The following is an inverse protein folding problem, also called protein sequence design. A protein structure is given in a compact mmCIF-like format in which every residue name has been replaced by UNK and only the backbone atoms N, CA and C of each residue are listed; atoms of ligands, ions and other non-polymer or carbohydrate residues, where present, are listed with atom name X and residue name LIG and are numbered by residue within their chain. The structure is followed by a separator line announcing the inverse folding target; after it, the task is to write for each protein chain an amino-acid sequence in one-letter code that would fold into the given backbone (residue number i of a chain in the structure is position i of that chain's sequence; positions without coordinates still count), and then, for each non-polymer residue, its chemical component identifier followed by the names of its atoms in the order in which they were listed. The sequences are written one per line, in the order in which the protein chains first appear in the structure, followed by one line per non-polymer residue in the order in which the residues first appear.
data_IF_051427246891
#
_entry.id   IF_051427246891
#
_cell.length_a   1.000
_cell.length_b   1.000
_cell.length_c   1.000
_cell.angle_alpha   90.00
_cell.angle_beta   90.00
_cell.angle_gamma   90.00
#
_symmetry.space_group_name_H-M   'P 1'
#
loop_
_entity.id
_entity.type
_entity.pdbx_description
1 polymer ?
#
# COMPACT_ATOMS: atom_id res chain seq x y z
N UNK A 1 20.20 -33.98 -35.96
CA UNK A 1 20.72 -32.95 -35.28
C UNK A 1 19.94 -31.62 -35.59
N UNK A 2 19.39 -31.46 -36.74
CA UNK A 2 18.59 -29.76 -37.04
C UNK A 2 17.27 -29.79 -36.31
N UNK A 3 16.25 -31.19 -36.01
CA UNK A 3 15.21 -30.74 -35.09
C UNK A 3 15.69 -30.83 -33.56
N UNK A 4 16.30 -31.30 -32.89
CA UNK A 4 16.75 -31.84 -32.08
C UNK A 4 17.01 -29.91 -31.37
N UNK A 5 17.72 -28.88 -31.97
CA UNK A 5 17.73 -27.87 -32.01
C UNK A 5 16.48 -27.04 -31.86
N UNK A 6 15.61 -27.01 -32.90
CA UNK A 6 14.87 -26.26 -32.60
C UNK A 6 13.87 -26.72 -31.78
N UNK A 7 13.45 -28.07 -31.07
CA UNK A 7 12.27 -28.50 -29.70
C UNK A 7 13.35 -27.80 -28.48
N UNK A 8 14.46 -27.67 -28.51
CA UNK A 8 15.91 -27.01 -27.68
C UNK A 8 15.44 -25.50 -27.57
N UNK A 9 15.04 -24.81 -28.56
CA UNK A 9 14.95 -23.43 -28.70
C UNK A 9 13.26 -23.14 -28.13
N UNK A 10 12.18 -23.80 -28.84
CA UNK A 10 11.17 -23.69 -28.58
C UNK A 10 10.61 -24.14 -27.16
N UNK A 11 11.53 -25.02 -26.35
CA UNK A 11 11.47 -25.40 -24.99
C UNK A 11 12.25 -23.65 -24.26
N UNK A 12 13.23 -23.19 -24.83
CA UNK A 12 13.68 -22.04 -23.95
C UNK A 12 13.16 -20.58 -24.03
N UNK A 13 12.12 -20.89 -24.71
CA UNK A 13 11.16 -19.43 -25.16
C UNK A 13 10.16 -19.34 -24.52
N UNK A 14 9.40 -20.78 -23.92
CA UNK A 14 8.74 -20.62 -23.01
C UNK A 14 8.95 -20.49 -21.63
N UNK A 15 9.83 -20.68 -21.33
CA UNK A 15 10.59 -20.19 -20.11
C UNK A 15 10.65 -18.69 -19.74
N UNK A 16 10.75 -18.30 -20.66
CA UNK A 16 11.14 -16.38 -20.63
C UNK A 16 9.73 -15.89 -20.67
N UNK A 17 8.27 -16.40 -20.97
CA UNK A 17 7.08 -15.70 -20.89
C UNK A 17 6.36 -15.16 -19.71
N UNK A 18 7.15 -15.62 -18.15
CA UNK A 18 5.94 -15.81 -17.09
C UNK A 18 6.41 -14.80 -16.03
N UNK A 19 7.06 -13.62 -16.40
CA UNK A 19 7.29 -12.63 -15.54
C UNK A 19 7.09 -11.17 -15.82
N UNK A 20 5.60 -11.19 -16.70
CA UNK A 20 4.84 -9.86 -16.87
C UNK A 20 3.85 -9.96 -15.70
N UNK A 21 4.04 -10.40 -14.47
CA UNK A 21 2.87 -9.84 -13.56
C UNK A 21 3.58 -8.48 -12.64
N UNK A 22 2.84 -7.13 -13.44
CA UNK A 22 3.11 -5.83 -13.33
C UNK A 22 2.57 -5.80 -11.56
N UNK A 23 3.65 -5.07 -10.77
CA UNK A 23 3.52 -5.13 -9.49
C UNK A 23 2.11 -4.25 -8.89
N UNK A 24 1.12 -5.32 -8.79
CA UNK A 24 0.30 -4.83 -7.91
C UNK A 24 0.69 -5.23 -6.30
N UNK A 25 1.18 -4.43 -5.89
CA UNK A 25 2.43 -4.53 -4.96
C UNK A 25 0.95 -4.29 -3.57
N UNK A 26 0.07 -5.01 -3.48
CA UNK A 26 -1.30 -4.86 -2.81
C UNK A 26 -0.91 -3.96 -1.59
N UNK A 27 -1.98 -3.39 -1.30
CA UNK A 27 -1.90 -2.52 -0.04
C UNK A 27 -0.84 -2.52 1.46
N UNK A 28 0.11 -1.86 0.96
CA UNK A 28 1.21 -1.45 2.26
C UNK A 28 1.11 -0.30 3.05
N UNK A 29 1.23 -0.79 4.03
CA UNK A 29 0.92 0.36 5.45
C UNK A 29 2.68 0.37 5.45
N UNK A 30 3.53 1.77 5.82
CA UNK A 30 4.37 2.32 6.01
C UNK A 30 4.45 3.21 7.41
N UNK A 31 5.00 2.37 8.31
CA UNK A 31 5.18 3.96 9.46
C UNK A 31 5.75 4.79 9.60
N UNK A 32 5.44 6.00 10.32
CA UNK A 32 5.53 7.23 10.35
C UNK A 32 6.69 7.30 11.29
N UNK A 33 8.22 7.38 10.81
CA UNK A 33 9.42 7.36 11.67
C UNK A 33 9.95 8.72 11.35
N UNK A 34 8.93 9.37 11.01
CA UNK A 34 9.10 11.36 10.97
C UNK A 34 9.38 11.66 9.37
N UNK A 35 9.12 10.71 8.52
CA UNK A 35 9.57 11.33 7.01
C UNK A 35 8.04 12.32 6.67
N UNK A 36 7.12 11.89 7.13
CA UNK A 36 5.94 12.70 7.02
C UNK A 36 5.40 13.75 7.79
N UNK A 37 5.48 15.05 7.82
CA UNK A 37 5.17 15.94 8.87
C UNK A 37 3.60 16.03 9.27
N UNK A 38 3.23 15.28 9.49
CA UNK A 38 1.44 14.72 9.44
C UNK A 38 0.82 13.50 10.42
N UNK A 39 0.24 14.02 11.16
CA UNK A 39 -0.13 13.08 12.86
C UNK A 39 -0.34 11.70 12.83
N UNK A 40 0.05 11.11 11.20
CA UNK A 40 -0.37 10.21 10.70
C UNK A 40 0.76 8.56 11.65
N UNK A 41 0.52 7.64 12.35
CA UNK A 41 0.92 6.62 12.87
C UNK A 41 1.60 5.89 11.39
N UNK A 42 0.57 5.93 10.30
CA UNK A 42 1.31 4.72 9.22
C UNK A 42 0.33 5.48 8.11
N UNK A 43 0.83 5.04 6.67
CA UNK A 43 0.52 5.75 5.54
C UNK A 43 0.07 5.09 4.83
N UNK A 44 -0.69 4.54 3.71
CA UNK A 44 -0.70 3.73 2.65
C UNK A 44 -1.33 4.09 1.24
N UNK A 45 -0.20 3.70 0.07
CA UNK A 45 -0.52 4.42 -0.81
C UNK A 45 -1.78 3.31 -1.74
N UNK A 46 -2.50 3.64 -2.44
CA UNK A 46 -3.04 2.26 -3.57
C UNK A 46 -3.48 3.04 -4.70
N UNK A 47 -4.24 2.52 -5.76
CA UNK A 47 -4.46 3.15 -7.05
C UNK A 47 -5.56 3.77 -6.71
N UNK A 48 -4.86 4.88 -6.89
CA UNK A 48 -6.31 6.18 -6.87
C UNK A 48 -6.16 6.73 -5.61
N UNK A 49 -5.60 6.31 -4.73
CA UNK A 49 -5.36 7.07 -3.54
C UNK A 49 -4.09 6.90 -2.50
N UNK A 50 -4.80 7.91 -0.89
CA UNK A 50 -3.74 7.33 -0.06
C UNK A 50 -4.61 7.17 1.27
N UNK A 51 -4.39 6.67 2.13
CA UNK A 51 -4.90 6.44 3.68
C UNK A 51 -3.65 6.88 4.26
N UNK A 52 -3.99 7.51 5.33
CA UNK A 52 -2.84 8.07 6.80
C UNK A 52 -4.19 7.62 7.91
N UNK A 53 -3.51 6.98 8.77
CA UNK A 53 -4.16 6.16 10.01
C UNK A 53 -3.34 7.04 11.32
N UNK A 54 -4.34 7.61 11.45
CA UNK A 54 -3.85 8.46 12.98
C UNK A 54 -4.18 7.62 14.02
N UNK A 55 -4.18 8.00 15.11
CA UNK A 55 -4.35 7.26 16.21
C UNK A 55 -5.93 7.21 16.79
N UNK A 56 -6.52 7.82 16.52
CA UNK A 56 -8.37 8.04 16.69
C UNK A 56 -8.72 7.85 15.59
N UNK A 57 -8.31 7.75 14.24
CA UNK A 57 -9.01 7.84 12.99
C UNK A 57 -8.27 7.47 11.65
N UNK A 58 -8.82 8.40 10.88
CA UNK A 58 -8.26 8.34 9.37
C UNK A 58 -8.19 9.16 8.46
N UNK A 59 -7.54 9.82 8.10
CA UNK A 59 -7.77 10.45 6.66
C UNK A 59 -7.03 9.73 5.19
N UNK A 60 -8.36 9.80 4.14
CA UNK A 60 -8.57 9.26 2.65
C UNK A 60 -8.50 10.08 2.17
N UNK A 61 -7.41 10.22 1.32
CA UNK A 61 -7.68 11.23 -0.59
C UNK A 61 -7.69 9.90 -1.39
N UNK A 62 -8.84 10.15 -2.42
CA UNK A 62 -8.64 9.43 -4.02
C UNK A 62 -9.22 10.46 -4.66
N UNK A 63 -8.63 9.59 -5.47
CA UNK A 63 -8.33 10.62 -6.69
C UNK A 63 -9.26 10.74 -7.89
N UNK A 64 -9.87 11.79 -8.52
CA UNK A 64 -10.91 11.80 -9.36
C UNK A 64 -10.72 10.81 -10.92
N UNK A 65 -11.71 10.79 -11.59
CA UNK A 65 -11.06 10.14 -13.20
C UNK A 65 -10.31 11.45 -14.02
N UNK A 66 -9.43 10.76 -14.83
CA UNK A 66 -8.23 11.29 -15.75
C UNK A 66 -6.91 10.58 -13.90
N UNK A 67 -7.29 10.83 -13.43
CA UNK A 67 -5.68 9.74 -12.39
C UNK A 67 -4.86 9.26 -12.75
N UNK A 68 -5.13 8.24 -13.69
CA UNK A 68 -4.81 7.17 -14.29
C UNK A 68 -3.96 7.87 -15.55
N UNK A 69 -4.38 8.35 -16.32
CA UNK A 69 -4.01 9.22 -17.43
C UNK A 69 -2.73 9.99 -17.39
N UNK A 70 -2.71 9.95 -15.75
CA UNK A 70 -1.31 11.31 -15.21
C UNK A 70 -0.16 10.92 -14.91
N UNK A 71 0.00 9.13 -15.05
CA UNK A 71 0.87 8.42 -14.48
C UNK A 71 0.97 7.39 -15.99
N UNK A 72 0.33 7.66 -16.74
CA UNK A 72 0.35 6.73 -18.22
C UNK A 72 1.93 7.30 -19.31
N UNK A 73 2.59 6.58 -18.25
CA UNK A 73 4.29 6.72 -19.41
C UNK A 73 4.27 6.28 -20.47
N UNK A 74 3.18 5.69 -21.33
CA UNK A 74 2.78 5.10 -22.47
C UNK A 74 3.36 5.53 -23.90
N UNK A 75 3.37 7.39 -23.58
CA UNK A 75 3.56 7.88 -24.88
C UNK A 75 4.61 9.07 -24.74
N UNK A 76 5.68 8.66 -25.72
CA UNK A 76 6.63 9.35 -25.70
C UNK A 76 6.32 10.93 -26.76
N UNK A 77 6.18 11.74 -26.25
CA UNK A 77 5.49 13.18 -27.07
C UNK A 77 3.82 13.20 -26.70
N UNK A 78 3.75 12.79 -25.90
CA UNK A 78 1.99 13.09 -25.42
C UNK A 78 2.11 13.88 -24.19
N UNK A 79 1.49 14.88 -24.91
CA UNK A 79 1.19 15.88 -23.32
C UNK A 79 0.43 15.23 -22.03
N UNK A 80 0.55 16.02 -21.25
CA UNK A 80 0.18 15.36 -19.98
C UNK A 80 -2.00 16.11 -20.36
N UNK A 81 -2.85 15.26 -19.92
CA UNK A 81 -3.76 15.55 -19.58
C UNK A 81 -4.06 16.70 -18.94
N UNK A 82 -4.63 17.45 -20.31
CA UNK A 82 -4.71 19.17 -19.09
C UNK A 82 -6.32 19.33 -18.63
N UNK A 83 -6.51 19.96 -17.58
CA UNK A 83 -7.60 20.25 -16.91
C UNK A 83 -7.50 19.72 -15.62
N UNK A 84 -8.52 19.97 -14.64
CA UNK A 84 -8.57 19.86 -13.09
C UNK A 84 -8.99 18.60 -12.83
N UNK A 85 -8.45 17.77 -11.58
CA UNK A 85 -8.59 16.53 -11.10
C UNK A 85 -9.47 16.79 -10.13
N UNK A 86 -10.54 16.60 -10.43
CA UNK A 86 -11.45 16.65 -9.20
C UNK A 86 -12.08 15.29 -8.00
N UNK A 87 -11.11 15.51 -6.94
CA UNK A 87 -10.67 14.54 -6.24
C UNK A 87 -11.63 14.13 -4.91
N UNK A 88 -11.45 13.25 -3.89
CA UNK A 88 -12.46 13.77 -2.87
C UNK A 88 -11.36 13.27 -1.75
N UNK A 89 -11.99 14.09 -0.47
CA UNK A 89 -10.71 13.89 1.17
C UNK A 89 -12.18 14.00 1.85
N UNK A 90 -11.60 12.87 3.08
CA UNK A 90 -12.28 12.16 4.50
C UNK A 90 -11.44 12.61 5.25
N UNK A 91 -11.81 13.36 6.39
CA UNK A 91 -10.87 12.92 7.99
C UNK A 91 -12.42 12.41 8.22
N UNK A 92 -11.96 11.09 9.07
CA UNK A 92 -12.61 10.05 9.77
C UNK A 92 -11.92 10.22 11.05
N UNK A 93 -12.92 10.54 12.69
CA UNK A 93 -12.36 10.21 13.99
C UNK A 93 -13.15 9.33 14.24
N UNK A 94 -13.04 8.20 14.87
CA UNK A 94 -13.15 7.57 15.45
C UNK A 94 -13.76 7.79 17.41
N UNK A 95 -14.80 8.15 17.67
CA UNK A 95 -15.47 8.50 18.53
C UNK A 95 -15.52 7.45 19.47
N UNK A 96 -14.19 7.75 20.93
CA UNK A 96 -14.28 7.17 21.87
C UNK A 96 -13.33 5.83 21.95
N UNK A 97 -12.33 6.09 20.81
CA UNK A 97 -11.20 5.03 20.68
C UNK A 97 -9.95 5.25 22.11
N UNK A 98 -9.64 4.56 22.27
CA UNK A 98 -8.17 4.96 23.04
C UNK A 98 -7.40 5.74 22.24
N UNK A 99 -6.19 6.44 22.65
CA UNK A 99 -5.39 6.53 22.08
C UNK A 99 -4.01 5.42 22.38
N UNK A 100 -4.00 4.79 23.69
CA UNK A 100 -2.97 3.73 23.68
C UNK A 100 -3.61 2.40 23.06
N UNK A 101 -4.21 2.27 22.03
CA UNK A 101 -4.63 0.58 20.82
C UNK A 101 -2.75 0.06 20.93
N UNK A 102 -2.60 -0.79 21.36
CA UNK A 102 -1.44 -1.54 21.03
C UNK A 102 -1.75 -2.45 19.55
N UNK A 103 -0.31 -1.90 18.76
CA UNK A 103 -0.17 -2.66 17.36
C UNK A 103 0.61 -3.89 17.49
N UNK A 104 -0.19 -4.95 16.71
CA UNK A 104 0.24 -6.04 16.35
C UNK A 104 0.69 -6.24 14.90
N UNK A 105 1.47 -6.38 14.79
CA UNK A 105 2.08 -6.86 13.23
C UNK A 105 1.51 -8.50 12.49
N UNK A 106 1.08 -8.42 11.81
CA UNK A 106 0.14 -10.19 11.51
C UNK A 106 0.91 -10.69 9.93
N UNK A 107 1.36 -9.65 9.23
CA UNK A 107 2.51 -9.97 7.84
C UNK A 107 2.58 -8.72 7.37
N UNK A 108 3.93 -8.74 6.94
CA UNK A 108 4.78 -7.83 6.40
C UNK A 108 5.09 -8.04 5.00
N UNK A 109 6.07 -7.31 4.28
CA UNK A 109 6.24 -7.01 2.92
C UNK A 109 7.92 -7.98 3.23
N UNK A 110 8.26 -8.84 2.27
CA UNK A 110 9.37 -9.45 1.99
C UNK A 110 10.88 -8.89 1.75
N UNK A 111 10.34 -7.37 1.10
CA UNK A 111 11.38 -6.29 1.30
C UNK A 111 11.21 -5.14 2.17
N UNK A 112 12.29 -4.37 2.35
CA UNK A 112 12.68 -3.36 2.98
C UNK A 112 12.08 -1.82 1.94
N UNK A 113 11.91 -0.46 2.68
CA UNK A 113 11.41 1.10 1.82
C UNK A 113 12.68 1.54 2.88
N UNK A 114 13.18 2.36 1.90
CA UNK A 114 14.17 3.61 2.44
C UNK A 114 13.48 5.26 1.55
N UNK A 115 13.01 6.01 2.58
CA UNK A 115 12.25 7.22 1.71
C UNK A 115 13.06 8.34 2.42
N UNK A 116 13.94 9.18 0.79
CA UNK A 116 14.71 10.02 0.57
C UNK A 116 13.87 11.03 0.21
N UNK A 117 12.95 12.46 1.21
CA UNK A 117 12.35 13.79 0.84
C UNK A 117 13.52 14.73 1.12
N UNK A 118 13.31 15.16 -0.07
CA UNK A 118 14.28 16.53 -0.29
C UNK A 118 15.97 16.43 0.75
N UNK A 119 15.79 17.99 0.95
CA UNK A 119 17.18 17.91 1.37
C UNK A 119 17.58 17.50 3.32
N UNK A 120 16.60 17.65 3.61
CA UNK A 120 16.60 17.48 5.51
C UNK A 120 16.65 15.90 5.71
N UNK A 121 17.93 15.61 6.10
CA UNK A 121 18.33 14.32 6.16
C UNK A 121 17.73 13.98 7.71
N UNK A 122 17.01 14.80 8.44
CA UNK A 122 15.88 14.09 9.87
C UNK A 122 14.53 13.82 9.21
N UNK A 123 14.15 13.98 8.09
CA UNK A 123 13.02 13.45 7.04
C UNK A 123 13.34 12.45 6.71
N UNK A 124 14.15 11.84 6.23
CA UNK A 124 14.46 10.79 6.32
C UNK A 124 14.67 9.51 6.66
N UNK A 125 14.08 8.13 5.97
CA UNK A 125 13.67 6.97 7.20
C UNK A 125 14.17 6.44 6.21
N UNK A 126 15.15 5.10 6.90
CA UNK A 126 15.58 3.40 6.51
C UNK A 126 15.32 2.57 7.18
N UNK A 127 15.24 1.53 6.50
CA UNK A 127 15.07 -0.26 6.87
C UNK A 127 13.95 -0.07 7.06
N UNK A 128 12.58 0.68 6.62
CA UNK A 128 11.08 0.08 7.13
C UNK A 128 11.20 -1.07 6.35
N UNK A 129 10.12 -1.58 6.94
CA UNK A 129 9.33 -2.99 6.68
C UNK A 129 8.00 -2.80 6.57
N UNK A 130 7.34 -2.36 5.67
CA UNK A 130 5.99 -2.14 5.26
C UNK A 130 5.08 -3.52 5.89
N UNK A 131 4.11 -2.97 6.02
CA UNK A 131 3.22 -4.25 7.01
C UNK A 131 2.06 -3.87 5.60
N UNK A 132 1.37 -5.55 5.44
CA UNK A 132 0.52 -5.78 4.61
C UNK A 132 -0.89 -6.00 5.70
N UNK A 133 -0.92 -6.63 6.89
CA UNK A 133 -1.92 -6.75 8.03
C UNK A 133 -1.16 -6.38 9.17
N UNK A 134 -2.02 -6.05 10.08
CA UNK A 134 -1.92 -5.60 11.51
C UNK A 134 -3.22 -5.81 12.43
N UNK A 135 -3.27 -6.01 13.39
CA UNK A 135 -3.77 -5.50 14.34
C UNK A 135 -3.87 -4.24 15.31
N UNK A 136 -4.90 -3.83 15.87
CA UNK A 136 -4.95 -2.45 16.82
C UNK A 136 -5.79 -3.08 17.98
N UNK A 137 -5.31 -3.77 18.92
CA UNK A 137 -5.52 -4.24 20.28
C UNK A 137 -6.24 -3.02 20.99
N UNK A 138 -7.87 -3.35 21.08
CA UNK A 138 -8.42 -2.23 22.48
C UNK A 138 -8.55 -0.86 22.04
N UNK A 139 -8.88 -0.82 20.73
CA UNK A 139 -8.99 0.66 20.10
C UNK A 139 -10.61 1.28 20.88
N UNK A 140 -11.88 0.04 20.53
CA UNK A 140 -12.36 0.67 21.82
C UNK A 140 -12.69 -0.28 23.16
N UNK A 141 -13.15 -0.43 24.37
CA UNK A 141 -13.23 -1.42 25.17
C UNK A 141 -13.49 -3.07 24.46
N UNK A 142 -12.48 -3.89 24.78
CA UNK A 142 -13.10 -5.03 24.25
C UNK A 142 -12.87 -5.62 22.73
N UNK A 143 -12.73 -4.45 21.22
CA UNK A 143 -13.14 -4.13 20.59
C UNK A 143 -11.22 -4.08 19.88
N UNK A 144 -11.10 -5.15 19.10
CA UNK A 144 -9.78 -4.71 17.90
C UNK A 144 -10.66 -4.66 16.49
N UNK A 145 -9.25 -3.61 16.39
CA UNK A 145 -9.46 -3.33 14.95
C UNK A 145 -8.29 -4.63 14.04
N UNK A 146 -8.65 -4.71 13.09
CA UNK A 146 -7.90 -5.25 11.88
C UNK A 146 -8.03 -4.56 10.44
N UNK A 147 -6.29 -4.22 10.40
CA UNK A 147 -6.10 -3.45 9.02
C UNK A 147 -5.54 -4.51 7.96
N UNK A 148 -5.66 -4.16 6.67
CA UNK A 148 -5.65 -4.97 5.48
C UNK A 148 -6.57 -5.56 4.81
N UNK A 149 -5.95 -6.42 3.60
CA UNK A 149 -6.75 -6.94 2.67
C UNK A 149 -7.16 -8.26 3.64
N UNK A 150 -8.54 -8.88 3.47
CA UNK A 150 -9.26 -10.44 4.10
C UNK A 150 -8.42 -11.47 3.73
N UNK A 151 -7.86 -12.59 4.27
CA UNK A 151 -7.58 -13.58 3.92
C UNK A 151 -8.51 -14.39 4.03
N UNK A 152 -8.75 -15.80 3.12
CA UNK A 152 -9.81 -16.78 2.97
C UNK A 152 -9.95 -17.31 4.40
N UNK A 153 -8.79 -17.32 5.16
CA UNK A 153 -8.90 -18.06 6.72
C UNK A 153 -9.38 -17.53 7.88
N UNK A 154 -9.24 -15.96 7.18
CA UNK A 154 -9.72 -14.92 8.46
C UNK A 154 -11.50 -15.12 8.85
N UNK A 155 -12.04 -16.36 7.84
CA UNK A 155 -13.14 -17.32 8.30
C UNK A 155 -13.45 -18.07 9.57
N UNK A 156 -12.33 -19.04 9.14
CA UNK A 156 -12.28 -20.23 10.05
C UNK A 156 -11.92 -19.70 11.58
N UNK A 157 -11.15 -18.64 11.97
CA UNK A 157 -10.68 -18.26 13.47
C UNK A 157 -11.65 -17.82 14.01
N UNK A 158 -12.67 -17.09 13.53
CA UNK A 158 -13.23 -15.69 14.32
C UNK A 158 -14.83 -16.43 14.63
N UNK A 159 -16.07 -16.17 15.37
CA UNK A 159 -16.80 -16.06 15.21
C UNK A 159 -17.23 -14.64 15.40
N UNK A 160 -17.33 -13.95 14.29
CA UNK A 160 -18.10 -12.46 14.49
C UNK A 160 -19.47 -12.87 15.32
N UNK A 161 -20.09 -12.31 15.22
CA UNK A 161 -21.65 -11.55 15.84
C UNK A 161 -22.26 -12.76 14.56
#
# INVERSE_FOLDING_TARGET
MRRVHFILLVGLSLVFCASLSAQNSGLLWLHNEGQWDVPARMRAEWAGGVTWLEEDGMNVWVAGQGYAELWDHHVEGATAPDGDLISHGWRMTWLGASPHSVHESVSAASHRVHIYKGQDSSKWAEDLVPERRFKMHDVWPGIDLRVGPRSPNDRGNIPGP
#
